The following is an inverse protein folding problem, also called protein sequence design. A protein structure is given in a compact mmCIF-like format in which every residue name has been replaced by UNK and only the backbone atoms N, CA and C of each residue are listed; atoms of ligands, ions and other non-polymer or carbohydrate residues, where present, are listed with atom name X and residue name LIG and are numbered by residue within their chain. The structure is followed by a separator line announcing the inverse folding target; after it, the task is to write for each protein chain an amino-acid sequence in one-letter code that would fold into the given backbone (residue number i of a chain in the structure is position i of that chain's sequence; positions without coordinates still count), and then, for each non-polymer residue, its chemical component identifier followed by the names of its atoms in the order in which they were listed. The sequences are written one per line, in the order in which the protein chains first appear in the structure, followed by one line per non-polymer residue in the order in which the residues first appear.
data_IF_741567749111
#
_entry.id   IF_741567749111
#
_cell.length_a   1.000
_cell.length_b   1.000
_cell.length_c   1.000
_cell.angle_alpha   90.00
_cell.angle_beta   90.00
_cell.angle_gamma   90.00
#
_symmetry.space_group_name_H-M   'P 1'
#
loop_
_entity.id
_entity.type
_entity.pdbx_description
1 polymer ?
#
# COMPACT_ATOMS: atom_id res chain seq x y z
N UNK A 1 36.37 -21.87 -6.40
CA UNK A 1 36.01 -20.75 -5.36
C UNK A 1 35.00 -20.42 -6.09
N UNK A 2 34.18 -20.33 -5.18
CA UNK A 2 32.53 -21.02 -5.78
C UNK A 2 32.08 -19.31 -5.92
N UNK A 3 31.13 -19.37 -7.29
CA UNK A 3 30.20 -18.05 -7.67
C UNK A 3 28.78 -18.49 -6.86
N UNK A 4 28.90 -18.11 -5.67
CA UNK A 4 27.44 -17.69 -5.39
C UNK A 4 26.73 -16.42 -6.17
N UNK A 5 25.71 -16.80 -6.56
CA UNK A 5 24.99 -15.43 -7.28
C UNK A 5 23.97 -14.43 -6.18
N UNK A 6 24.31 -12.79 -6.32
CA UNK A 6 23.64 -12.21 -5.68
C UNK A 6 22.53 -12.38 -4.90
N UNK A 7 22.63 -11.97 -3.83
CA UNK A 7 21.52 -11.39 -2.89
C UNK A 7 20.67 -10.61 -3.12
N UNK A 8 19.51 -10.31 -3.83
CA UNK A 8 18.87 -9.56 -4.14
C UNK A 8 19.04 -8.40 -3.12
N UNK A 9 19.32 -7.15 -3.02
CA UNK A 9 19.52 -6.01 -2.09
C UNK A 9 18.03 -5.89 -1.52
N UNK A 10 18.16 -5.35 -0.13
CA UNK A 10 16.87 -5.47 0.98
C UNK A 10 16.44 -4.29 0.39
N UNK A 11 14.84 -4.73 0.05
CA UNK A 11 13.68 -3.45 -0.57
C UNK A 11 13.57 -2.17 0.32
N UNK A 12 14.56 -1.92 1.52
CA UNK A 12 14.24 -0.80 1.76
C UNK A 12 16.06 -0.21 1.52
N UNK A 13 16.74 -0.15 0.82
CA UNK A 13 18.15 0.08 0.37
C UNK A 13 18.06 1.83 -0.59
N UNK A 14 17.07 2.50 -0.94
CA UNK A 14 16.89 3.49 -1.96
C UNK A 14 15.78 4.45 -1.14
N UNK A 15 16.29 4.34 -0.04
CA UNK A 15 16.39 5.55 0.97
C UNK A 15 14.33 6.32 0.50
N UNK A 16 13.95 6.10 -0.86
CA UNK A 16 12.63 6.30 -0.81
C UNK A 16 11.93 5.06 -0.23
N UNK A 17 10.19 5.91 -0.01
CA UNK A 17 9.22 5.31 0.15
C UNK A 17 7.98 4.38 -1.53
N UNK A 18 8.39 3.04 -1.21
CA UNK A 18 8.26 2.34 -2.69
C UNK A 18 6.65 1.80 -2.62
N UNK A 19 6.32 1.18 -3.74
CA UNK A 19 5.13 0.53 -3.77
C UNK A 19 5.48 -0.64 -2.65
N UNK A 20 6.56 -1.42 -2.59
CA UNK A 20 6.60 -2.83 -2.36
C UNK A 20 6.74 -2.60 -0.68
N UNK A 21 6.91 -1.11 0.26
CA UNK A 21 6.72 -0.79 1.30
C UNK A 21 5.35 -0.80 1.78
N UNK A 22 4.76 -0.24 0.69
CA UNK A 22 3.23 -0.05 0.87
C UNK A 22 3.05 -1.46 0.91
N UNK A 23 2.83 -2.33 0.19
CA UNK A 23 2.52 -3.83 0.29
C UNK A 23 2.81 -4.64 1.83
N UNK A 24 3.74 -4.29 2.31
CA UNK A 24 4.32 -4.66 3.59
C UNK A 24 3.87 -3.68 5.01
N UNK A 25 3.18 -2.54 4.33
CA UNK A 25 2.35 -2.16 5.54
C UNK A 25 1.00 -2.40 5.54
N UNK A 26 -0.08 -3.04 4.41
CA UNK A 26 -0.78 -3.54 4.38
C UNK A 26 -1.20 -5.16 4.98
N UNK A 27 -0.16 -5.82 4.72
CA UNK A 27 0.39 -7.12 5.82
C UNK A 27 0.81 -6.81 7.28
N UNK A 28 1.44 -5.49 7.40
CA UNK A 28 1.13 -5.60 8.58
C UNK A 28 -0.10 -5.62 9.28
N UNK A 29 -1.54 -4.54 9.05
CA UNK A 29 -2.52 -4.57 8.99
C UNK A 29 -2.94 -5.48 9.07
N UNK A 30 -3.11 -6.48 7.97
CA UNK A 30 -3.86 -7.81 8.47
C UNK A 30 -3.19 -9.25 9.20
N UNK A 31 -2.00 -8.83 9.95
CA UNK A 31 -1.11 -10.09 11.09
C UNK A 31 -2.16 -9.80 11.56
N UNK A 32 -2.90 -8.58 12.88
CA UNK A 32 -3.69 -8.32 13.65
C UNK A 32 -4.76 -9.51 13.45
N UNK A 33 -4.99 -9.83 12.37
CA UNK A 33 -6.12 -10.82 12.37
C UNK A 33 -5.65 -12.30 11.56
N UNK A 34 -4.30 -12.14 10.36
CA UNK A 34 -3.91 -13.52 9.87
C UNK A 34 -2.31 -13.80 9.80
N UNK A 35 -1.90 -13.65 11.23
CA UNK A 35 -0.31 -14.28 11.05
C UNK A 35 0.06 -14.66 10.46
N UNK A 36 -0.23 -16.08 9.99
CA UNK A 36 0.53 -17.22 9.12
C UNK A 36 0.62 -16.81 7.95
N UNK A 37 -1.13 -16.35 7.29
CA UNK A 37 -0.85 -15.91 5.89
C UNK A 37 0.05 -14.89 5.13
N UNK A 38 0.31 -13.87 6.75
CA UNK A 38 1.37 -12.44 6.59
C UNK A 38 2.21 -12.97 6.08
N UNK A 39 2.90 -14.14 7.13
CA UNK A 39 4.04 -14.99 7.55
C UNK A 39 4.49 -15.57 5.53
N UNK A 40 3.09 -16.31 5.47
CA UNK A 40 3.76 -16.41 4.00
C UNK A 40 3.76 -15.83 2.86
N UNK A 41 3.07 -14.78 2.72
CA UNK A 41 3.10 -13.40 1.85
C UNK A 41 4.61 -12.85 1.41
N UNK A 42 4.94 -12.30 3.12
CA UNK A 42 6.37 -11.63 3.16
C UNK A 42 7.45 -12.71 2.43
N UNK A 43 7.35 -14.29 2.98
CA UNK A 43 8.54 -14.84 2.13
C UNK A 43 8.44 -14.89 1.01
N UNK A 44 7.02 -14.66 -0.07
CA UNK A 44 6.71 -14.46 -1.22
C UNK A 44 7.61 -13.22 -2.06
N UNK A 45 7.48 -12.29 -1.08
CA UNK A 45 8.09 -10.74 -1.00
C UNK A 45 9.78 -10.78 -1.18
N UNK A 46 10.11 -12.04 -0.43
CA UNK A 46 11.54 -11.74 0.26
C UNK A 46 11.65 -10.79 1.09
N UNK A 47 10.76 -10.42 2.27
CA UNK A 47 10.57 -9.72 2.95
C UNK A 47 10.80 -9.85 4.66
N UNK A 48 11.73 -9.40 5.15
CA UNK A 48 12.06 -9.82 7.12
C UNK A 48 11.45 -9.33 7.81
N UNK A 49 10.96 -9.54 8.46
CA UNK A 49 10.10 -8.89 10.02
C UNK A 49 10.50 -7.72 9.87
N UNK A 50 11.77 -7.56 10.21
CA UNK A 50 12.38 -5.96 10.27
C UNK A 50 11.98 -5.09 9.07
N UNK A 51 11.98 -5.12 8.05
CA UNK A 51 11.53 -4.78 6.69
C UNK A 51 10.22 -4.05 6.70
N UNK A 52 9.23 -5.01 7.20
CA UNK A 52 8.04 -4.93 7.00
C UNK A 52 7.65 -3.52 8.80
N UNK A 53 8.60 -4.13 9.72
CA UNK A 53 8.64 -3.07 10.73
C UNK A 53 8.74 -1.80 10.20
N UNK A 54 9.86 -1.61 9.64
CA UNK A 54 10.48 -0.09 8.99
C UNK A 54 9.78 0.78 8.24
N UNK A 55 8.93 -0.59 6.90
CA UNK A 55 8.02 0.05 6.04
C UNK A 55 7.17 0.52 6.82
N UNK A 56 6.65 -0.46 7.88
CA UNK A 56 4.99 0.55 9.22
C UNK A 56 5.39 1.84 9.55
N UNK A 57 6.93 1.86 10.02
CA UNK A 57 7.61 3.06 10.73
C UNK A 57 7.31 3.86 9.95
N UNK A 58 7.92 4.18 8.88
CA UNK A 58 8.27 5.23 8.14
C UNK A 58 6.67 5.42 7.45
N UNK A 59 5.86 4.50 7.05
CA UNK A 59 4.64 4.61 6.81
C UNK A 59 4.05 6.01 7.69
N UNK A 60 4.05 5.13 8.85
CA UNK A 60 3.31 5.55 10.15
C UNK A 60 4.00 7.55 10.64
N UNK A 61 5.33 7.35 10.13
CA UNK A 61 5.85 8.97 10.07
C UNK A 61 5.60 10.15 9.45
N UNK A 62 5.06 9.04 8.16
CA UNK A 62 4.64 10.03 7.48
C UNK A 62 3.08 10.17 7.48
N UNK A 63 2.35 10.10 7.82
CA UNK A 63 0.85 10.07 8.19
C UNK A 63 0.80 11.26 9.59
N UNK A 64 1.46 11.49 10.25
CA UNK A 64 1.59 11.88 11.90
C UNK A 64 2.25 13.52 11.61
N UNK A 65 3.05 13.50 10.14
CA UNK A 65 3.54 14.90 9.61
C UNK A 65 2.76 16.10 9.61
N UNK A 66 3.17 17.35 10.32
CA UNK A 66 2.54 18.61 10.36
C UNK A 66 1.96 19.14 8.89
N UNK A 67 3.04 18.85 8.00
CA UNK A 67 3.06 19.01 6.70
C UNK A 67 2.64 18.01 5.51
N UNK A 68 1.67 16.98 5.85
CA UNK A 68 1.39 16.01 5.32
C UNK A 68 0.32 16.48 3.98
N UNK A 69 0.84 15.46 3.11
CA UNK A 69 -0.20 15.91 1.42
C UNK A 69 -1.20 15.71 1.61
N UNK A 70 -2.25 15.72 1.28
CA UNK A 70 -3.37 15.64 0.89
C UNK A 70 -3.80 13.68 0.94
N UNK A 71 -4.27 13.16 1.00
CA UNK A 71 -4.15 11.64 0.95
C UNK A 71 -4.12 11.02 -0.38
N UNK A 72 -4.94 11.50 -1.02
CA UNK A 72 -4.59 11.21 -2.79
C UNK A 72 -3.62 11.33 -3.29
N UNK A 73 -2.85 12.93 -2.77
CA UNK A 73 -1.11 13.41 -3.26
C UNK A 73 -0.27 12.37 -2.64
N UNK A 74 -0.58 11.90 -1.35
CA UNK A 74 0.44 10.94 -0.45
C UNK A 74 0.62 9.48 -1.16
N UNK A 75 -0.59 8.82 -1.13
CA UNK A 75 -0.84 7.77 -2.30
C UNK A 75 -0.44 8.06 -3.84
N UNK A 76 -0.40 8.96 -4.30
CA UNK A 76 0.17 9.06 -5.72
C UNK A 76 1.39 8.86 -5.77
N UNK A 77 2.23 9.94 -4.42
CA UNK A 77 3.55 9.55 -4.49
C UNK A 77 4.37 7.94 -4.53
N UNK A 78 3.43 7.56 -3.89
CA UNK A 78 3.66 6.00 -2.90
C UNK A 78 3.42 5.21 -4.55
N UNK A 79 2.33 5.58 -5.11
CA UNK A 79 1.84 4.39 -5.74
C UNK A 79 1.70 4.19 -7.16
N UNK A 80 2.09 6.00 -7.78
CA UNK A 80 1.58 6.23 -8.86
C UNK A 80 0.65 6.48 -9.29
N UNK A 81 0.14 6.56 -10.42
CA UNK A 81 -0.98 7.01 -11.05
C UNK A 81 -2.29 6.12 -10.78
N UNK A 82 -3.30 5.77 -10.01
CA UNK A 82 -4.13 4.93 -10.17
C UNK A 82 -4.34 4.07 -11.14
N UNK A 83 -4.56 3.19 -11.15
CA UNK A 83 -5.57 2.27 -12.17
C UNK A 83 -6.79 2.40 -12.60
N UNK A 84 -7.11 3.08 -11.99
CA UNK A 84 -8.89 3.83 -12.13
C UNK A 84 -9.44 4.11 -11.40
N UNK A 85 -9.99 5.43 -11.78
CA UNK A 85 -10.72 6.20 -10.86
C UNK A 85 -12.27 6.28 -11.20
N UNK A 86 -12.86 6.26 -10.07
CA UNK A 86 -14.32 5.93 -10.22
C UNK A 86 -15.16 6.90 -9.42
N UNK A 87 -16.22 7.69 -10.18
CA UNK A 87 -16.84 8.68 -9.21
C UNK A 87 -17.98 7.91 -8.74
N UNK A 88 -18.23 8.18 -7.51
CA UNK A 88 -19.37 7.93 -6.19
C UNK A 88 -20.14 8.78 -5.92
N UNK A 89 -21.51 8.58 -5.83
CA UNK A 89 -22.57 9.00 -5.28
C UNK A 89 -23.16 8.73 -4.05
N UNK A 90 -22.34 9.42 -2.89
CA UNK A 90 -23.14 9.08 -1.68
C UNK A 90 -23.85 10.13 -0.53
N UNK A 91 -24.86 9.70 -0.90
CA UNK A 91 -25.81 10.88 -1.00
C UNK A 91 -26.27 12.03 -1.74
N UNK A 92 -26.14 13.02 -0.67
CA UNK A 92 -25.90 14.54 -1.73
C UNK A 92 -24.28 14.52 -2.02
N UNK A 93 -22.92 13.63 -1.48
CA UNK A 93 -21.60 14.18 -1.97
C UNK A 93 -20.92 12.90 -2.74
N UNK A 94 -20.35 14.22 -3.82
CA UNK A 94 -19.62 13.16 -4.92
C UNK A 94 -18.71 12.92 -4.35
N UNK A 95 -18.18 11.88 -4.54
CA UNK A 95 -16.74 11.04 -4.17
C UNK A 95 -16.08 10.56 -5.31
N UNK A 96 -14.93 10.17 -5.22
CA UNK A 96 -13.34 9.52 -6.19
C UNK A 96 -13.11 8.30 -4.96
N UNK A 97 -13.33 7.27 -5.71
CA UNK A 97 -13.05 5.64 -5.07
C UNK A 97 -11.43 5.93 -6.35
N UNK A 98 -10.47 5.94 -5.94
CA UNK A 98 -9.39 5.75 -6.04
C UNK A 98 -8.60 4.39 -5.89
N UNK A 99 -8.44 3.46 -7.37
CA UNK A 99 -7.89 2.02 -7.13
C UNK A 99 -6.48 1.63 -7.76
N UNK A 100 -5.97 1.14 -6.69
CA UNK A 100 -4.52 0.65 -7.37
C UNK A 100 -4.17 -0.87 -7.38
N UNK A 101 -3.58 -1.41 -8.41
CA UNK A 101 -3.25 -2.48 -8.26
C UNK A 101 -1.92 -2.83 -7.20
N UNK A 102 -2.76 -3.77 -6.46
CA UNK A 102 -1.72 -4.77 -5.31
C UNK A 102 -1.09 -5.96 -5.83
N UNK A 103 0.41 -5.99 -6.33
CA UNK A 103 0.81 -7.19 -6.81
C UNK A 103 1.39 -7.98 -5.95
N UNK A 104 0.89 -8.28 -5.06
CA UNK A 104 0.84 -9.68 -4.30
C UNK A 104 -0.30 -10.07 -4.32
N UNK A 105 -1.57 -9.29 -4.48
CA UNK A 105 -2.60 -9.99 -4.56
C UNK A 105 -3.61 -9.44 -5.91
N UNK A 106 -3.21 -10.37 -7.39
CA UNK A 106 -3.61 -9.65 -8.62
C UNK A 106 -5.52 -9.40 -8.45
N UNK A 107 -5.77 -10.01 -7.57
CA UNK A 107 -7.56 -10.00 -7.55
C UNK A 107 -7.92 -8.71 -6.98
N UNK A 108 -6.98 -8.00 -6.23
CA UNK A 108 -7.27 -7.02 -5.33
C UNK A 108 -7.03 -5.82 -6.12
N UNK A 109 -7.88 -4.79 -5.16
CA UNK A 109 -7.31 -3.70 -5.83
C UNK A 109 -7.21 -2.32 -4.33
N UNK A 110 -6.57 -1.83 -3.46
CA UNK A 110 -6.21 -1.05 -2.97
C UNK A 110 -7.15 0.53 -3.45
N UNK A 111 -8.09 0.27 -2.80
CA UNK A 111 -9.45 1.76 -2.62
C UNK A 111 -8.58 2.90 -1.88
N UNK A 112 -9.48 4.11 -2.37
CA UNK A 112 -9.15 5.20 -1.51
C UNK A 112 -10.31 5.81 -2.15
N UNK A 113 -11.26 5.97 -1.32
CA UNK A 113 -12.64 6.80 -1.16
C UNK A 113 -12.19 8.41 -0.81
N UNK A 114 -12.38 9.32 -1.90
CA UNK A 114 -11.50 10.47 -1.20
C UNK A 114 -13.01 11.72 -1.90
N UNK A 115 -12.95 12.39 -0.63
CA UNK A 115 -14.10 13.28 -0.86
C UNK A 115 -13.64 14.62 -1.90
N UNK A 116 -14.49 15.89 -1.63
CA UNK A 116 -14.50 16.60 -2.40
C UNK A 116 -13.48 17.56 -1.51
N UNK A 117 -13.03 17.54 -0.90
CA UNK A 117 -12.30 18.24 0.44
C UNK A 117 -10.89 17.50 0.22
N UNK A 118 -10.48 16.82 -0.79
CA UNK A 118 -9.43 15.72 -1.00
C UNK A 118 -8.85 15.12 0.46
N UNK A 119 -9.80 14.88 1.64
CA UNK A 119 -9.60 13.89 2.62
C UNK A 119 -10.17 12.44 2.15
N UNK A 120 -9.12 11.42 2.60
CA UNK A 120 -9.68 10.32 2.68
C UNK A 120 -10.40 9.44 3.57
N UNK A 121 -11.72 9.32 3.22
CA UNK A 121 -13.23 8.75 4.34
C UNK A 121 -12.59 7.18 4.41
N UNK A 122 -12.28 6.60 3.51
CA UNK A 122 -11.71 4.97 3.53
C UNK A 122 -11.07 4.71 2.97
N UNK A 123 -10.01 3.64 3.24
CA UNK A 123 -8.35 2.92 2.47
C UNK A 123 -9.05 1.24 3.21
N UNK A 124 -9.14 0.68 1.99
CA UNK A 124 -9.81 -0.92 2.04
C UNK A 124 -9.08 -1.68 0.98
N UNK A 125 -8.53 -2.77 0.92
CA UNK A 125 -8.64 -4.02 0.01
C UNK A 125 -10.14 -4.11 -0.88
N UNK A 126 -10.34 -3.80 -1.93
CA UNK A 126 -11.43 -4.14 -2.88
C UNK A 126 -11.07 -5.17 -3.92
N UNK A 127 -12.04 -6.63 -4.30
CA UNK A 127 -11.93 -7.10 -5.33
C UNK A 127 -11.82 -6.44 -6.55
N UNK A 128 -11.23 -6.88 -7.48
CA UNK A 128 -10.88 -6.25 -8.94
C UNK A 128 -12.07 -5.88 -9.64
N UNK A 129 -12.60 -5.28 -10.38
CA UNK A 129 -13.66 -5.06 -11.28
C UNK A 129 -13.94 -6.81 -12.11
N UNK A 130 -14.99 -7.47 -11.98
CA UNK A 130 -14.81 -8.56 -13.00
C UNK A 130 -14.11 -10.25 -12.46
N UNK A 131 -14.07 -9.69 -11.30
CA UNK A 131 -13.70 -11.43 -10.32
C UNK A 131 -14.78 -11.75 -8.76
#
# INVERSE_FOLDING_TARGET
MEHMPSAKPPASASGRFTPLDFQLVLLRRMADHNPDLVADARRELNASLTDMREANKRWQAMLRSPRSRSATSRYRSVLGAPESVISRRIGDLECEALLWPVPLWPDLRFEVMVAPNGAAWNEWLVRAPGT
#
